data_IF_640963564234
#
_entry.id   IF_640963564234
#
_cell.length_a   1.000
_cell.length_b   1.000
_cell.length_c   1.000
_cell.angle_alpha   90.00
_cell.angle_beta   90.00
_cell.angle_gamma   90.00
#
_symmetry.space_group_name_H-M   'P 1'
#
loop_
_entity.id
_entity.type
_entity.pdbx_description
1 polymer ?
#
# COMPACT_ATOMS: atom_id res chain seq x y z
N UNK A 1 -1.62 -20.08 -30.75
CA UNK A 1 -1.34 -19.13 -29.84
C UNK A 1 -0.58 -19.57 -28.49
N UNK A 2 1.09 -19.07 -29.06
CA UNK A 2 1.66 -19.09 -27.76
C UNK A 2 1.84 -18.27 -26.60
N UNK A 3 1.38 -18.69 -25.84
CA UNK A 3 1.24 -18.24 -24.36
C UNK A 3 2.37 -17.29 -23.86
N UNK A 4 2.88 -16.23 -23.63
CA UNK A 4 3.56 -15.62 -23.34
C UNK A 4 3.87 -15.59 -22.10
N UNK A 5 5.25 -16.04 -20.96
CA UNK A 5 5.04 -15.99 -20.00
C UNK A 5 4.72 -14.50 -19.05
N UNK A 6 3.76 -14.15 -18.73
CA UNK A 6 3.57 -12.80 -17.70
C UNK A 6 4.99 -13.09 -16.83
N UNK A 7 5.53 -12.52 -16.92
CA UNK A 7 7.10 -11.82 -16.22
C UNK A 7 6.75 -11.47 -15.21
N UNK A 8 6.85 -11.49 -13.63
CA UNK A 8 6.46 -10.85 -12.80
C UNK A 8 7.42 -9.45 -12.89
N UNK A 9 6.43 -8.31 -13.18
CA UNK A 9 6.78 -7.02 -12.95
C UNK A 9 7.85 -6.53 -11.41
N UNK A 10 8.94 -7.23 -11.58
CA UNK A 10 9.07 -6.52 -10.19
C UNK A 10 8.80 -5.16 -9.87
N UNK A 11 8.24 -4.72 -8.90
CA UNK A 11 7.70 -3.53 -8.52
C UNK A 11 8.30 -2.47 -8.31
N UNK A 12 8.82 -1.85 -8.96
CA UNK A 12 10.04 -0.64 -8.61
C UNK A 12 9.28 0.24 -7.55
N UNK A 13 9.19 0.06 -6.50
CA UNK A 13 8.98 1.05 -5.27
C UNK A 13 9.75 2.65 -5.79
N UNK A 14 8.86 3.27 -5.62
CA UNK A 14 9.19 4.49 -5.40
C UNK A 14 9.85 4.99 -4.27
N UNK A 15 11.56 5.12 -4.72
CA UNK A 15 12.07 5.96 -3.19
C UNK A 15 11.99 7.42 -3.67
N UNK A 16 11.33 8.13 -2.00
CA UNK A 16 10.85 9.57 -1.61
C UNK A 16 12.43 9.98 -1.87
N UNK A 17 13.39 10.61 -1.78
CA UNK A 17 14.41 11.10 -1.05
C UNK A 17 13.96 12.59 -0.41
N UNK A 18 12.87 12.44 -0.30
CA UNK A 18 12.55 14.12 1.13
C UNK A 18 12.11 13.16 2.39
N UNK A 19 11.38 12.26 2.22
CA UNK A 19 11.07 11.24 2.84
C UNK A 19 11.74 9.77 2.96
N UNK A 20 12.25 9.42 4.18
CA UNK A 20 13.07 8.14 3.83
C UNK A 20 12.19 7.21 5.03
N UNK A 21 11.93 7.53 6.41
CA UNK A 21 11.34 7.13 7.15
C UNK A 21 10.74 8.21 8.53
N UNK A 22 9.03 7.18 9.17
CA UNK A 22 8.63 8.51 9.52
C UNK A 22 10.09 8.34 11.05
N UNK A 23 9.53 9.82 11.96
CA UNK A 23 10.29 10.25 13.27
C UNK A 23 9.81 8.91 14.20
N UNK A 24 8.52 8.42 14.07
CA UNK A 24 8.11 7.39 14.85
C UNK A 24 8.44 6.27 14.70
N UNK A 25 9.12 5.26 13.49
CA UNK A 25 9.74 4.34 13.36
C UNK A 25 11.14 4.38 13.65
N UNK A 26 11.83 5.68 13.48
CA UNK A 26 13.13 5.99 14.00
C UNK A 26 13.50 5.92 15.64
N UNK A 27 12.06 5.95 16.14
CA UNK A 27 12.66 6.33 17.55
C UNK A 27 11.69 5.54 18.16
N UNK A 28 10.99 4.34 17.69
CA UNK A 28 10.35 3.70 18.46
C UNK A 28 10.87 2.42 18.72
N UNK A 29 12.16 2.72 20.06
CA UNK A 29 12.63 1.71 21.03
C UNK A 29 12.17 0.63 21.08
N UNK A 30 11.03 0.16 21.08
CA UNK A 30 10.19 -0.58 21.55
C UNK A 30 9.44 -1.76 20.14
N UNK A 31 9.94 -1.45 18.94
CA UNK A 31 9.54 -1.99 17.89
C UNK A 31 10.22 -3.64 17.98
N UNK A 32 10.90 -3.73 18.23
CA UNK A 32 11.30 -5.49 17.99
C UNK A 32 11.77 -5.34 19.95
N UNK A 33 11.39 -6.53 20.85
CA UNK A 33 12.28 -7.05 22.13
C UNK A 33 13.22 -7.88 21.67
N UNK A 34 13.68 -8.01 22.49
CA UNK A 34 14.92 -8.41 22.79
C UNK A 34 15.11 -10.32 22.00
N UNK A 35 13.92 -10.77 22.36
CA UNK A 35 13.18 -12.09 21.52
C UNK A 35 13.56 -12.00 20.28
N UNK A 36 12.74 -11.06 19.75
CA UNK A 36 12.28 -10.51 17.89
C UNK A 36 13.09 -10.51 17.32
N UNK A 37 14.53 -9.52 18.18
CA UNK A 37 15.70 -9.01 17.52
C UNK A 37 16.41 -10.64 17.13
N UNK A 38 16.51 -11.31 18.25
CA UNK A 38 17.30 -12.87 18.41
C UNK A 38 16.52 -13.86 17.04
N UNK A 39 15.16 -13.95 16.93
CA UNK A 39 14.23 -14.48 15.99
C UNK A 39 14.49 -14.08 14.63
N UNK A 40 14.71 -12.49 14.43
CA UNK A 40 15.00 -12.19 12.75
C UNK A 40 16.31 -12.52 12.87
N UNK A 41 17.32 -12.58 13.52
CA UNK A 41 18.78 -12.78 13.50
C UNK A 41 18.67 -14.44 12.92
N UNK A 42 18.32 -15.21 13.47
CA UNK A 42 17.63 -16.53 13.18
C UNK A 42 17.49 -17.31 11.86
N UNK A 43 16.03 -16.35 11.69
CA UNK A 43 15.10 -16.08 10.41
C UNK A 43 16.06 -15.74 9.08
N UNK A 44 16.88 -14.74 9.51
CA UNK A 44 17.94 -14.23 8.02
C UNK A 44 19.35 -14.79 8.28
N UNK A 45 19.39 -16.33 8.93
CA UNK A 45 21.02 -17.10 8.98
C UNK A 45 22.01 -15.96 9.07
N UNK A 46 21.57 -14.93 9.69
CA UNK A 46 22.84 -14.34 10.04
C UNK A 46 24.01 -14.73 11.08
N UNK A 47 24.90 -14.31 10.80
CA UNK A 47 26.17 -14.96 11.58
C UNK A 47 26.18 -14.29 12.79
N UNK A 48 25.54 -12.97 13.18
CA UNK A 48 24.97 -12.00 14.38
C UNK A 48 24.22 -13.13 15.25
N UNK A 49 23.71 -13.93 14.90
CA UNK A 49 22.41 -14.70 15.59
C UNK A 49 23.45 -15.60 16.93
N UNK A 50 24.77 -15.69 16.39
CA UNK A 50 25.38 -17.17 17.31
C UNK A 50 26.73 -15.97 17.79
N UNK A 51 26.94 -14.82 17.73
CA UNK A 51 27.89 -14.23 18.00
C UNK A 51 27.50 -13.56 19.39
N UNK A 52 28.73 -13.73 20.44
CA UNK A 52 28.98 -13.57 21.70
C UNK A 52 30.10 -12.19 21.79
N UNK A 53 29.96 -11.50 21.96
CA UNK A 53 31.16 -10.31 22.04
C UNK A 53 31.14 -9.21 23.36
N UNK A 54 31.99 -8.54 23.31
CA UNK A 54 31.90 -7.33 24.38
C UNK A 54 30.74 -6.00 23.97
N UNK A 55 30.30 -5.63 24.79
CA UNK A 55 29.40 -4.30 24.36
C UNK A 55 30.26 -3.28 24.73
N UNK A 56 30.03 -2.49 24.62
CA UNK A 56 30.82 -0.90 25.09
C UNK A 56 31.15 -0.73 26.23
N UNK A 57 31.15 -1.24 27.23
CA UNK A 57 31.51 -1.14 28.31
C UNK A 57 32.72 -2.22 29.08
N UNK A 58 32.31 -3.21 27.53
CA UNK A 58 33.30 -4.72 27.83
C UNK A 58 32.97 -6.04 29.04
N UNK A 59 31.71 -6.04 28.65
CA UNK A 59 30.98 -6.98 29.08
C UNK A 59 30.69 -7.82 27.77
N UNK A 60 31.22 -9.29 27.82
CA UNK A 60 30.50 -10.02 27.07
C UNK A 60 28.79 -10.43 26.73
N UNK A 61 28.60 -10.00 25.69
CA UNK A 61 27.05 -10.18 25.56
C UNK A 61 26.66 -10.46 23.91
N UNK A 62 25.49 -11.42 23.67
CA UNK A 62 25.16 -11.54 22.47
C UNK A 62 24.79 -10.50 21.53
N UNK A 63 24.98 -10.32 20.51
CA UNK A 63 24.78 -9.17 19.40
C UNK A 63 23.41 -8.87 19.54
N UNK A 64 22.26 -9.46 19.67
CA UNK A 64 20.80 -9.23 19.80
C UNK A 64 20.61 -8.39 21.31
N UNK A 65 21.47 -8.78 22.10
CA UNK A 65 21.43 -7.89 23.42
C UNK A 65 22.35 -6.57 23.27
N UNK A 66 23.44 -6.81 22.76
CA UNK A 66 23.88 -5.29 22.47
C UNK A 66 23.25 -4.47 21.89
N UNK A 67 22.14 -4.78 20.63
CA UNK A 67 21.80 -4.25 19.58
C UNK A 67 20.31 -3.88 20.49
N UNK A 68 19.63 -4.41 21.08
CA UNK A 68 18.43 -4.19 21.85
C UNK A 68 19.04 -2.90 23.10
N UNK A 69 19.95 -3.13 23.70
CA UNK A 69 20.34 -2.20 24.72
C UNK A 69 20.71 -0.89 24.11
N UNK A 70 21.12 -0.82 23.11
CA UNK A 70 21.57 0.30 22.06
C UNK A 70 20.40 0.53 22.18
N UNK A 71 19.71 0.48 21.73
CA UNK A 71 18.05 0.88 21.21
C UNK A 71 17.51 1.46 22.23
N UNK A 72 17.27 0.96 23.66
CA UNK A 72 16.93 1.08 24.89
C UNK A 72 17.62 2.41 25.33
N UNK A 73 18.87 2.14 25.35
CA UNK A 73 20.00 3.88 26.04
C UNK A 73 19.78 4.59 25.11
N UNK A 74 19.65 4.56 23.62
CA UNK A 74 19.56 5.97 22.82
C UNK A 74 18.23 6.12 22.15
N UNK A 75 17.18 5.51 22.96
CA UNK A 75 15.57 6.15 22.11
C UNK A 75 15.60 5.75 20.54
N UNK A 76 16.37 4.79 20.38
CA UNK A 76 16.15 4.50 18.88
C UNK A 76 15.73 3.18 18.32
N UNK A 77 15.29 3.05 17.37
CA UNK A 77 14.52 1.73 16.95
C UNK A 77 15.55 0.32 17.05
N UNK A 78 15.32 -0.54 17.29
CA UNK A 78 16.06 -1.87 16.90
C UNK A 78 16.03 -1.94 15.56
N UNK A 79 14.92 -1.46 14.50
CA UNK A 79 14.59 -1.83 13.35
C UNK A 79 15.86 -0.98 12.83
N UNK A 80 15.75 0.69 12.56
CA UNK A 80 16.76 0.77 12.31
C UNK A 80 18.19 0.70 12.47
N UNK A 81 18.52 -0.04 13.57
CA UNK A 81 19.80 -0.32 14.07
C UNK A 81 20.36 -1.45 13.02
N UNK A 82 19.33 -2.94 12.60
CA UNK A 82 19.29 -3.78 12.06
C UNK A 82 19.52 -3.09 10.35
N UNK A 83 19.11 -2.54 10.03
CA UNK A 83 18.61 -2.02 8.74
C UNK A 83 20.20 -1.17 8.55
N UNK A 84 20.80 -0.61 9.33
CA UNK A 84 21.83 0.16 9.14
C UNK A 84 23.12 -1.10 9.18
N UNK A 85 23.04 -2.14 9.94
CA UNK A 85 24.29 -2.96 10.18
C UNK A 85 24.25 -3.59 8.49
N UNK A 86 22.81 -4.07 8.03
CA UNK A 86 22.52 -4.26 6.61
C UNK A 86 23.75 -3.53 5.52
N UNK A 87 22.92 -1.97 5.92
CA UNK A 87 23.69 -1.16 4.61
C UNK A 87 25.30 -1.24 4.65
N UNK A 88 25.64 -0.69 5.87
CA UNK A 88 27.04 -0.86 5.88
C UNK A 88 28.05 -1.58 5.73
N UNK A 89 27.73 -2.79 6.30
CA UNK A 89 28.68 -3.90 6.19
C UNK A 89 27.85 -5.46 6.18
N UNK A 90 27.15 -5.21 5.61
CA UNK A 90 25.62 -6.77 5.09
C UNK A 90 25.56 -7.69 6.04
N UNK A 91 25.74 -7.06 7.05
CA UNK A 91 25.57 -7.85 8.69
C UNK A 91 24.66 -8.63 8.87
N UNK A 92 23.53 -8.51 8.44
CA UNK A 92 22.02 -8.96 8.94
C UNK A 92 21.86 -10.59 7.92
N UNK A 93 22.63 -10.79 6.52
CA UNK A 93 22.05 -11.54 5.77
C UNK A 93 23.67 -12.29 5.15
N UNK A 94 24.75 -11.60 6.03
CA UNK A 94 25.53 -12.60 5.94
C UNK A 94 25.93 -13.51 7.03
N UNK A 95 26.53 -15.31 6.93
CA UNK A 95 25.93 -15.96 8.05
C UNK A 95 27.58 -16.28 8.67
N UNK A 96 28.38 -15.62 7.99
CA UNK A 96 29.94 -15.49 8.51
C UNK A 96 30.96 -14.24 8.51
N UNK A 97 30.64 -13.54 9.23
CA UNK A 97 31.00 -12.23 9.00
C UNK A 97 32.03 -12.06 9.69
N UNK A 98 32.99 -11.21 8.81
CA UNK A 98 34.65 -11.62 8.96
C UNK A 98 35.31 -10.39 10.30
N UNK A 99 35.88 -10.23 10.93
CA UNK A 99 36.25 -9.81 12.37
C UNK A 99 36.17 -7.72 11.90
N UNK A 100 36.71 -7.80 10.17
CA UNK A 100 36.98 -6.33 9.82
C UNK A 100 35.53 -5.87 9.88
N UNK A 101 34.90 -6.35 9.10
CA UNK A 101 32.96 -5.47 8.94
C UNK A 101 32.62 -5.78 10.39
N UNK A 102 32.51 -6.32 11.57
CA UNK A 102 32.49 -6.67 12.82
C UNK A 102 33.09 -5.39 13.74
N UNK A 103 34.22 -5.20 13.44
CA UNK A 103 34.73 -3.75 14.04
C UNK A 103 34.69 -2.35 13.11
N UNK A 104 33.34 -2.35 12.34
CA UNK A 104 33.13 -1.29 11.27
C UNK A 104 31.54 -1.15 11.31
N UNK A 105 31.09 -2.29 11.95
CA UNK A 105 29.71 -2.67 12.22
C UNK A 105 28.71 -1.91 11.42
N UNK A 106 28.79 -0.16 11.75
CA UNK A 106 27.94 0.74 11.67
C UNK A 106 28.62 1.55 11.03
N UNK A 107 30.09 1.81 10.49
CA UNK A 107 31.02 2.88 10.36
C UNK A 107 31.29 4.12 11.03
N UNK A 108 30.69 3.98 12.57
CA UNK A 108 30.69 4.83 13.28
C UNK A 108 32.57 5.27 13.69
N UNK A 109 32.34 6.64 13.71
CA UNK A 109 33.84 6.96 13.35
C UNK A 109 34.64 6.35 12.23
N UNK A 110 34.45 6.23 10.91
CA UNK A 110 34.86 5.81 9.99
C UNK A 110 35.15 6.76 8.70
N UNK A 111 35.36 7.11 8.65
CA UNK A 111 35.34 8.54 7.30
C UNK A 111 35.96 7.67 6.25
N UNK A 112 35.44 8.26 5.23
CA UNK A 112 35.65 7.64 3.65
C UNK A 112 36.86 7.71 3.34
N UNK A 113 37.59 8.87 3.55
CA UNK A 113 38.87 9.54 2.94
C UNK A 113 39.78 9.46 4.32
N UNK A 114 39.63 8.66 5.49
CA UNK A 114 40.56 8.33 6.79
C UNK A 114 40.83 7.28 6.98
N UNK A 115 41.34 6.54 8.39
CA UNK A 115 41.51 5.70 9.37
C UNK A 115 40.07 6.10 9.57
N UNK A 116 39.56 4.91 10.50
CA UNK A 116 38.70 4.76 11.74
C UNK A 116 39.49 5.18 12.90
N UNK A 117 38.85 5.38 13.89
CA UNK A 117 38.80 6.05 15.28
C UNK A 117 39.31 4.56 15.55
N UNK A 118 41.28 4.31 15.83
CA UNK A 118 41.29 2.82 16.71
C UNK A 118 40.26 2.32 18.27
N UNK A 119 39.90 2.98 19.36
CA UNK A 119 39.11 3.00 20.19
C UNK A 119 37.71 2.10 19.89
N UNK A 120 37.27 2.55 18.49
CA UNK A 120 35.85 2.08 18.14
C UNK A 120 35.70 0.87 17.37
N UNK A 121 36.61 0.45 17.46
CA UNK A 121 36.99 -0.48 16.83
C UNK A 121 36.37 -1.86 17.24
N UNK A 122 35.30 -2.15 17.53
CA UNK A 122 34.88 -3.72 17.73
C UNK A 122 33.04 -3.73 17.25
N UNK A 123 32.29 -4.53 17.37
CA UNK A 123 30.86 -4.86 17.28
C UNK A 123 30.10 -3.84 18.11
N UNK A 124 30.12 -3.84 19.51
CA UNK A 124 29.93 -2.68 20.79
C UNK A 124 29.66 -1.83 20.84
N UNK A 125 30.41 -1.58 20.44
CA UNK A 125 31.35 -0.08 20.43
C UNK A 125 30.65 1.16 19.17
N UNK A 126 30.78 -0.18 17.78
CA UNK A 126 30.12 0.53 17.09
C UNK A 126 28.68 0.83 16.96
N UNK A 127 27.81 -0.27 16.89
CA UNK A 127 26.62 -0.43 17.70
C UNK A 127 26.09 0.69 18.67
N UNK A 128 26.96 0.51 20.01
CA UNK A 128 26.71 1.68 20.81
C UNK A 128 26.83 3.39 20.09
N UNK A 129 27.47 4.04 19.79
CA UNK A 129 28.36 4.95 19.35
C UNK A 129 27.42 5.28 18.38
N UNK A 130 27.52 4.83 17.21
CA UNK A 130 26.26 5.12 16.00
C UNK A 130 24.92 5.17 16.43
N UNK A 131 24.53 4.48 17.45
CA UNK A 131 23.00 4.65 17.74
C UNK A 131 23.08 5.82 18.94
N UNK A 132 23.47 6.12 19.46
CA UNK A 132 24.29 7.21 20.33
C UNK A 132 23.99 8.53 19.11
N UNK A 133 24.81 8.48 18.47
CA UNK A 133 25.10 9.68 17.48
C UNK A 133 23.93 9.81 16.27
N UNK A 134 22.42 8.69 16.05
CA UNK A 134 21.41 8.89 15.60
C UNK A 134 20.41 9.87 16.24
N UNK A 135 20.77 9.57 18.03
CA UNK A 135 19.97 10.20 18.92
C UNK A 135 20.20 11.29 19.06
N UNK A 136 21.63 11.89 18.93
CA UNK A 136 22.32 13.12 19.43
C UNK A 136 21.81 14.38 17.93
N UNK A 137 21.58 13.54 16.66
CA UNK A 137 20.98 14.21 15.82
C UNK A 137 19.37 14.54 15.72
N UNK A 138 18.69 13.97 16.90
CA UNK A 138 17.30 14.48 17.20
C UNK A 138 17.19 15.60 18.29
N UNK A 139 18.47 15.63 19.27
CA UNK A 139 18.62 16.01 20.41
C UNK A 139 19.41 17.70 19.87
N UNK A 140 20.12 17.54 19.30
CA UNK A 140 20.59 18.96 18.36
C UNK A 140 20.58 19.25 17.18
N UNK A 141 19.36 19.67 16.76
CA UNK A 141 18.86 19.36 15.09
C UNK A 141 19.49 20.68 14.30
N UNK A 142 20.00 21.62 15.16
CA UNK A 142 20.39 22.60 14.37
C UNK A 142 21.87 22.73 14.43
N UNK A 143 22.65 21.52 14.85
CA UNK A 143 23.59 21.51 14.88
C UNK A 143 24.45 20.50 13.88
N UNK A 144 23.88 20.31 13.13
CA UNK A 144 24.55 19.17 11.58
C UNK A 144 23.71 19.89 10.85
N UNK A 145 24.22 19.77 9.66
CA UNK A 145 24.29 20.32 7.99
C UNK A 145 22.88 20.14 7.65
N UNK A 146 22.53 18.68 7.77
CA UNK A 146 21.33 18.49 6.92
C UNK A 146 19.92 18.95 7.97
N UNK A 147 18.81 19.73 7.64
CA UNK A 147 17.77 19.81 8.66
C UNK A 147 16.84 20.17 8.19
N UNK A 148 15.39 19.24 8.67
CA UNK A 148 14.03 20.10 8.12
C UNK A 148 13.57 20.46 7.45
N UNK A 149 13.00 20.48 6.65
CA UNK A 149 12.55 21.81 6.09
C UNK A 149 13.33 22.83 5.24
N UNK A 150 14.56 22.51 5.30
CA UNK A 150 15.50 22.92 4.58
C UNK A 150 15.92 22.19 3.55
N UNK A 151 16.49 22.97 1.99
CA UNK A 151 16.67 22.19 0.33
C UNK A 151 18.40 22.40 0.82
N UNK A 152 18.33 20.86 0.05
CA UNK A 152 20.07 20.89 0.11
C UNK A 152 20.38 20.13 -1.45
N UNK A 153 21.80 20.36 -1.92
CA UNK A 153 22.24 19.92 -3.00
C UNK A 153 22.76 18.67 -2.72
N UNK A 154 22.40 17.25 -2.80
CA UNK A 154 23.07 16.31 -2.22
C UNK A 154 23.20 15.30 -3.29
N UNK A 155 24.15 15.14 -4.44
CA UNK A 155 24.67 14.05 -4.86
C UNK A 155 23.66 14.69 -6.53
N UNK A 156 23.69 15.88 -6.70
CA UNK A 156 23.15 16.56 -7.70
C UNK A 156 21.26 16.45 -7.13
N UNK A 157 20.48 15.74 -6.43
CA UNK A 157 19.56 16.29 -5.94
C UNK A 157 19.12 17.32 -5.16
N UNK A 158 18.06 17.84 -5.77
CA UNK A 158 17.34 18.82 -4.55
C UNK A 158 16.77 18.49 -3.65
N UNK A 159 17.08 17.86 -2.14
CA UNK A 159 16.46 17.16 -1.17
C UNK A 159 16.44 18.18 -0.14
N UNK A 160 14.66 18.07 0.56
CA UNK A 160 14.18 18.72 1.33
C UNK A 160 13.71 17.29 2.22
N UNK A 161 14.21 17.46 3.69
CA UNK A 161 14.44 16.56 4.42
C UNK A 161 12.59 16.80 5.11
N UNK A 162 11.41 16.40 4.98
CA UNK A 162 10.36 16.88 5.50
C UNK A 162 9.46 16.53 6.79
N UNK A 163 10.86 15.31 7.31
CA UNK A 163 11.27 14.86 8.86
C UNK A 163 12.25 15.24 9.70
N UNK A 164 12.52 15.00 10.86
CA UNK A 164 13.78 15.11 11.40
C UNK A 164 14.12 13.69 11.18
N UNK A 165 13.68 12.29 10.99
CA UNK A 165 14.86 10.98 10.84
C UNK A 165 15.24 10.79 9.10
N UNK A 166 14.20 11.81 8.34
CA UNK A 166 15.08 11.50 7.79
C UNK A 166 16.34 12.95 7.12
N UNK A 167 16.22 13.80 7.72
CA UNK A 167 17.32 14.60 8.10
C UNK A 167 18.63 14.14 8.50
N UNK A 168 18.34 13.56 9.67
CA UNK A 168 19.24 12.68 10.53
C UNK A 168 19.97 11.00 9.89
N UNK A 169 19.10 10.61 8.77
CA UNK A 169 19.58 9.73 7.96
C UNK A 169 20.58 10.27 7.18
N UNK A 170 20.20 12.38 6.30
CA UNK A 170 21.47 12.32 5.62
C UNK A 170 22.50 12.88 6.25
N UNK A 171 22.48 13.41 7.58
CA UNK A 171 23.40 13.30 8.47
C UNK A 171 24.80 12.11 9.17
N UNK A 172 23.73 11.53 8.99
CA UNK A 172 24.58 9.78 8.99
C UNK A 172 24.82 9.87 7.58
N UNK A 173 24.70 9.54 6.77
CA UNK A 173 24.91 9.21 5.65
C UNK A 173 24.80 10.46 4.14
N UNK A 174 25.55 11.10 3.93
CA UNK A 174 25.24 12.42 3.15
C UNK A 174 24.88 11.90 1.18
N UNK A 175 24.97 10.85 1.21
CA UNK A 175 24.50 10.26 -0.08
C UNK A 175 23.05 10.14 -0.53
N UNK A 176 22.45 10.47 -1.42
CA UNK A 176 21.17 10.24 -2.48
C UNK A 176 21.18 8.92 -2.40
N UNK A 177 22.17 7.71 -3.03
CA UNK A 177 21.99 6.15 -2.87
C UNK A 177 22.33 5.60 -1.78
N UNK A 178 23.19 6.18 -0.28
CA UNK A 178 23.07 5.68 0.78
C UNK A 178 21.38 5.17 1.10
N UNK A 179 21.01 6.55 1.23
CA UNK A 179 19.42 6.26 1.79
C UNK A 179 18.86 6.18 0.94
N UNK A 180 18.80 5.89 0.03
CA UNK A 180 18.30 4.74 -0.92
C UNK A 180 18.26 3.67 -0.74
N UNK A 181 19.37 2.71 -0.59
CA UNK A 181 20.08 1.71 0.04
C UNK A 181 19.27 1.37 1.68
N UNK A 182 19.32 2.35 2.26
CA UNK A 182 18.56 2.17 3.36
C UNK A 182 16.97 1.85 3.17
N UNK A 183 16.68 2.90 2.19
CA UNK A 183 15.22 2.20 2.09
C UNK A 183 14.73 1.37 1.85
N UNK A 184 15.46 0.76 0.81
CA UNK A 184 15.35 -0.56 -0.13
C UNK A 184 15.31 -1.49 1.18
N UNK A 185 16.48 -1.44 2.06
CA UNK A 185 16.60 -2.21 3.20
C UNK A 185 15.23 -2.30 4.32
N UNK A 186 15.26 -1.12 3.96
CA UNK A 186 13.52 -0.83 5.41
C UNK A 186 12.11 -2.24 5.05
N UNK A 187 12.26 -1.48 3.76
CA UNK A 187 10.78 -1.93 2.75
C UNK A 187 11.19 -3.13 3.16
N UNK A 188 12.02 -4.02 2.76
CA UNK A 188 12.30 -5.68 2.56
C UNK A 188 12.18 -6.13 3.65
N UNK A 189 13.17 -5.50 4.52
CA UNK A 189 12.90 -6.34 6.45
C UNK A 189 11.33 -5.91 6.99
N UNK A 190 10.72 -4.50 6.74
CA UNK A 190 9.37 -4.20 7.76
C UNK A 190 8.57 -3.26 6.64
N UNK A 191 8.53 -3.25 5.63
CA UNK A 191 7.90 -3.12 4.40
C UNK A 191 6.31 -3.84 4.43
N UNK A 192 5.26 -3.03 3.78
CA UNK A 192 3.95 -4.19 3.60
C UNK A 192 3.56 -3.92 2.09
N UNK A 193 3.24 -4.88 1.09
CA UNK A 193 3.02 -4.53 0.03
C UNK A 193 1.71 -4.88 -0.35
N UNK A 194 0.56 -4.11 0.44
CA UNK A 194 -0.81 -3.52 0.37
C UNK A 194 -1.58 -4.19 -1.34
N UNK A 195 -1.86 -5.10 -1.47
CA UNK A 195 -2.75 -5.28 -2.67
C UNK A 195 -3.61 -4.10 -3.54
N UNK A 196 -3.74 -3.99 -4.50
CA UNK A 196 -4.71 -3.64 -5.52
C UNK A 196 -6.21 -3.45 -4.43
N UNK A 197 -6.73 -2.19 -4.66
CA UNK A 197 -8.40 -1.84 -3.75
C UNK A 197 -8.37 -1.86 -2.39
N UNK A 198 -6.65 -2.21 -1.91
CA UNK A 198 -6.77 -1.68 -0.39
C UNK A 198 -7.10 0.04 -0.07
N UNK A 199 -8.10 -0.32 1.17
CA UNK A 199 -7.93 1.05 1.69
C UNK A 199 -7.28 1.55 2.98
N UNK A 200 -6.54 2.67 2.56
CA UNK A 200 -4.77 2.60 3.62
C UNK A 200 -5.24 4.24 4.72
N UNK A 201 -4.67 4.39 6.04
CA UNK A 201 -5.01 5.67 6.09
C UNK A 201 -3.42 5.17 7.14
N UNK A 202 -2.80 6.34 7.20
CA UNK A 202 -1.71 6.33 8.60
C UNK A 202 -2.18 6.71 9.60
N UNK A 203 -1.43 5.80 11.11
CA UNK A 203 -1.50 6.28 12.19
C UNK A 203 -1.47 8.18 12.69
N UNK A 204 -0.85 8.69 12.02
CA UNK A 204 -0.49 10.11 12.02
C UNK A 204 -1.39 10.96 11.12
N UNK A 205 -2.57 10.54 10.44
CA UNK A 205 -3.19 11.20 9.31
C UNK A 205 -4.54 10.51 9.29
N UNK A 206 -5.84 11.45 9.38
CA UNK A 206 -7.02 11.08 8.80
C UNK A 206 -7.11 10.83 7.31
N UNK A 207 -6.42 11.23 6.35
CA UNK A 207 -6.63 11.10 4.75
C UNK A 207 -6.67 9.20 5.16
N UNK A 208 -7.54 8.87 3.98
CA UNK A 208 -7.54 7.89 3.43
C UNK A 208 -7.14 7.22 2.05
N UNK A 209 -6.35 6.71 1.45
CA UNK A 209 -6.19 6.23 0.08
C UNK A 209 -6.68 5.12 -0.45
N UNK A 210 -6.78 4.89 -1.30
CA UNK A 210 -7.10 3.54 -2.21
C UNK A 210 -6.01 3.31 -2.93
N UNK A 211 -5.40 2.54 -3.04
CA UNK A 211 -4.87 1.39 -3.69
C UNK A 211 -5.00 1.08 -5.17
N UNK A 212 -4.61 1.67 -6.32
CA UNK A 212 -4.93 1.27 -7.65
C UNK A 212 -3.92 1.18 -8.78
N UNK A 213 -3.51 0.28 -9.54
CA UNK A 213 -2.39 0.45 -10.34
C UNK A 213 -1.07 0.47 -9.45
N UNK A 214 -0.90 0.13 -8.68
CA UNK A 214 0.45 0.46 -7.63
C UNK A 214 0.56 2.08 -7.51
N UNK A 215 -0.36 2.74 -7.49
CA UNK A 215 -0.23 4.35 -7.08
C UNK A 215 -1.69 4.28 -6.11
N UNK A 216 -1.12 5.13 -5.09
CA UNK A 216 -1.87 5.71 -4.02
C UNK A 216 -2.98 7.03 -4.39
N UNK A 217 -4.45 6.45 -4.85
CA UNK A 217 -5.52 7.77 -4.89
C UNK A 217 -5.78 8.67 -3.37
N UNK A 218 -6.04 9.64 -3.05
CA UNK A 218 -6.38 10.83 -1.97
C UNK A 218 -7.99 10.19 -2.29
N UNK A 219 -8.63 10.12 -1.52
CA UNK A 219 -9.63 9.74 -1.88
C UNK A 219 -10.00 11.33 -0.33
N UNK A 220 -10.70 12.14 -1.56
CA UNK A 220 -10.21 14.30 -0.76
C UNK A 220 -11.75 14.28 0.50
N UNK A 221 -12.65 13.08 0.54
CA UNK A 221 -13.65 14.14 1.45
C UNK A 221 -14.44 12.79 1.73
N UNK A 222 -15.00 12.45 3.24
CA UNK A 222 -15.57 11.31 4.08
C UNK A 222 -17.17 11.18 2.95
N UNK A 223 -17.45 12.16 2.30
CA UNK A 223 -18.56 11.75 1.48
C UNK A 223 -18.23 11.37 0.21
N UNK A 224 -17.06 11.99 -0.58
CA UNK A 224 -17.02 10.93 -1.79
C UNK A 224 -16.31 9.65 -1.33
N UNK A 225 -15.88 9.19 -0.02
CA UNK A 225 -15.59 7.77 0.30
C UNK A 225 -17.07 7.03 0.28
N UNK A 226 -17.82 7.20 1.28
CA UNK A 226 -18.63 6.75 1.61
C UNK A 226 -20.00 6.40 0.68
N UNK A 227 -19.52 7.08 -0.93
CA UNK A 227 -20.31 7.11 -2.10
C UNK A 227 -19.62 5.43 -2.87
N UNK A 228 -18.18 5.27 -2.49
CA UNK A 228 -18.09 4.09 -3.12
C UNK A 228 -17.18 2.96 -2.32
N UNK A 229 -16.98 3.05 -0.79
CA UNK A 229 -15.86 2.01 0.05
C UNK A 229 -16.78 2.11 1.01
N UNK A 230 -16.60 0.80 1.98
CA UNK A 230 -17.07 0.90 2.92
C UNK A 230 -15.87 1.10 4.03
N UNK A 231 -16.10 1.90 5.22
CA UNK A 231 -15.20 2.52 6.37
C UNK A 231 -14.81 1.70 7.01
N UNK A 232 -15.21 0.00 7.09
CA UNK A 232 -14.94 -1.26 8.06
C UNK A 232 -13.80 -1.63 7.06
N UNK A 233 -13.66 -1.16 5.61
CA UNK A 233 -12.43 -1.73 5.06
C UNK A 233 -11.38 -1.12 5.03
N UNK A 234 -11.28 0.06 5.39
CA UNK A 234 -10.19 0.55 6.16
C UNK A 234 -8.87 -0.28 7.13
N UNK A 235 -7.95 0.22 6.12
CA UNK A 235 -6.95 -0.46 6.84
C UNK A 235 -5.68 0.51 7.63
N UNK A 236 -5.16 0.61 9.13
CA UNK A 236 -4.52 1.69 9.39
C UNK A 236 -2.87 0.70 9.20
N UNK A 237 -2.19 1.92 8.66
CA UNK A 237 -0.22 1.25 8.30
C UNK A 237 0.57 2.14 8.63
N UNK A 238 1.56 2.52 8.54
CA UNK A 238 3.17 2.99 8.50
C UNK A 238 3.02 4.37 7.45
N UNK A 239 2.87 5.12 7.27
CA UNK A 239 2.93 6.47 6.93
C UNK A 239 4.47 5.86 5.71
N UNK A 240 5.54 5.44 6.03
CA UNK A 240 6.26 4.62 5.14
C UNK A 240 5.79 3.53 4.00
N UNK A 241 4.83 2.66 4.55
CA UNK A 241 4.12 1.60 3.59
C UNK A 241 3.31 2.67 2.45
N UNK A 242 2.70 3.49 2.87
CA UNK A 242 1.81 4.63 2.34
C UNK A 242 3.06 5.48 1.12
N UNK A 243 4.11 5.66 1.69
CA UNK A 243 5.41 6.39 0.37
C UNK A 243 5.84 5.49 -0.49
N UNK A 244 5.43 4.10 -0.49
CA UNK A 244 5.92 3.23 -1.65
C UNK A 244 5.29 3.36 -3.09
N UNK A 245 4.04 4.06 -2.53
CA UNK A 245 3.18 4.18 -3.59
C UNK A 245 3.32 5.18 -4.35
N UNK A 246 3.48 6.32 -5.76
CA UNK A 246 3.40 6.95 -6.34
C UNK A 246 1.90 8.28 -5.95
N UNK A 247 1.86 9.04 -6.16
CA UNK A 247 0.25 9.72 -5.99
C UNK A 247 -0.77 9.47 -7.44
N UNK A 248 -1.44 8.92 -7.11
CA UNK A 248 -2.15 8.68 -8.17
C UNK A 248 -3.55 9.70 -8.54
N UNK A 249 -4.22 9.92 -9.55
CA UNK A 249 -5.00 11.39 -9.30
C UNK A 249 -6.26 11.15 -8.25
N UNK A 250 -6.79 11.96 -7.58
CA UNK A 250 -7.34 11.90 -6.54
C UNK A 250 -8.62 11.51 -6.94
N UNK A 251 -9.15 11.00 -6.42
CA UNK A 251 -11.13 10.87 -5.75
C UNK A 251 -11.74 11.97 -5.63
N UNK A 252 -12.26 13.01 -6.76
CA UNK A 252 -12.81 14.11 -5.93
C UNK A 252 -14.06 14.35 -5.86
N UNK A 253 -15.11 13.60 -6.80
CA UNK A 253 -16.48 13.77 -6.68
C UNK A 253 -17.28 12.26 -6.42
N UNK A 254 -18.24 12.84 -6.02
CA UNK A 254 -19.31 11.16 -5.58
C UNK A 254 -19.29 10.78 -6.49
N UNK A 255 -19.68 9.03 -6.16
CA UNK A 255 -19.98 8.00 -7.26
C UNK A 255 -21.79 8.43 -7.79
N UNK A 256 -21.65 8.80 -8.83
CA UNK A 256 -22.93 8.73 -9.75
C UNK A 256 -23.14 10.57 -9.92
N UNK A 257 -21.80 11.37 -9.47
CA UNK A 257 -21.94 12.43 -9.47
C UNK A 257 -22.55 12.97 -11.32
N UNK A 258 -22.99 14.13 -11.40
CA UNK A 258 -22.98 14.78 -12.85
C UNK A 258 -21.86 15.76 -13.31
N UNK A 259 -20.75 15.85 -14.12
CA UNK A 259 -19.64 16.50 -14.25
C UNK A 259 -20.19 17.07 -15.72
N UNK A 260 -20.23 18.52 -15.65
CA UNK A 260 -20.27 19.79 -16.77
C UNK A 260 -18.90 20.63 -17.31
N UNK A 261 -18.45 20.28 -18.38
CA UNK A 261 -17.77 21.00 -18.48
C UNK A 261 -18.07 22.49 -19.28
N UNK A 262 -16.92 23.26 -19.53
CA UNK A 262 -17.30 25.04 -19.83
C UNK A 262 -17.85 24.24 -22.13
N UNK A 263 -17.49 23.55 -22.29
CA UNK A 263 -17.66 23.48 -24.02
C UNK A 263 -19.21 22.78 -23.76
N UNK A 264 -19.98 22.41 -22.72
CA UNK A 264 -21.22 21.79 -23.24
C UNK A 264 -21.55 20.67 -22.67
N UNK A 265 -20.07 19.89 -23.04
CA UNK A 265 -20.77 18.61 -22.09
C UNK A 265 -20.38 17.96 -21.01
N UNK A 266 -21.60 16.93 -20.29
CA UNK A 266 -22.17 16.64 -19.21
C UNK A 266 -21.67 14.78 -19.83
N UNK A 267 -21.31 15.07 -18.01
CA UNK A 267 -20.89 13.09 -17.92
C UNK A 267 -21.69 13.00 -16.78
N UNK A 268 -21.89 11.37 -16.59
CA UNK A 268 -22.26 10.32 -15.37
C UNK A 268 -21.16 9.77 -15.25
N UNK A 269 -21.04 10.09 -13.90
CA UNK A 269 -19.65 9.89 -13.58
C UNK A 269 -20.20 8.25 -12.72
N UNK A 270 -19.63 7.22 -13.18
CA UNK A 270 -19.81 5.77 -12.34
C UNK A 270 -18.25 4.82 -12.29
N UNK A 271 -18.39 4.99 -10.78
CA UNK A 271 -17.00 4.57 -10.50
C UNK A 271 -15.61 5.26 -10.91
N UNK A 272 -14.54 4.65 -11.73
CA UNK A 272 -13.74 5.52 -12.20
C UNK A 272 -13.93 5.81 -14.16
N UNK A 273 -15.77 5.53 -14.30
CA UNK A 273 -16.00 5.54 -15.46
C UNK A 273 -17.00 7.23 -15.83
N UNK A 274 -16.44 8.29 -16.62
CA UNK A 274 -17.33 9.24 -17.30
C UNK A 274 -17.60 8.86 -18.54
N UNK A 275 -19.12 8.64 -18.36
CA UNK A 275 -20.06 8.40 -19.58
C UNK A 275 -20.79 9.80 -19.82
N UNK A 276 -20.47 9.85 -21.27
CA UNK A 276 -21.08 11.37 -21.63
C UNK A 276 -21.94 11.27 -22.34
N UNK A 277 -23.17 11.99 -21.46
CA UNK A 277 -24.41 12.01 -22.26
C UNK A 277 -24.62 12.61 -23.72
N UNK A 278 -25.22 11.89 -24.47
CA UNK A 278 -25.23 12.48 -25.90
C UNK A 278 -25.91 13.84 -25.97
N UNK A 279 -26.87 13.80 -25.46
CA UNK A 279 -27.70 15.22 -25.63
C UNK A 279 -28.49 16.43 -24.58
N UNK A 280 -29.11 17.06 -24.38
CA UNK A 280 -30.15 17.63 -23.56
C UNK A 280 -31.11 16.68 -23.54
N UNK A 281 -31.63 16.17 -24.31
CA UNK A 281 -32.67 15.02 -24.58
C UNK A 281 -32.82 14.38 -23.85
N UNK A 282 -31.80 13.89 -24.08
CA UNK A 282 -31.15 11.79 -23.16
C UNK A 282 -31.14 12.47 -21.74
N UNK A 283 -30.39 13.40 -21.28
CA UNK A 283 -30.27 14.56 -20.01
C UNK A 283 -31.51 14.21 -19.22
N UNK A 284 -32.62 14.98 -20.16
CA UNK A 284 -34.19 14.73 -19.48
C UNK A 284 -34.59 13.57 -19.18
N UNK A 285 -34.70 12.57 -20.66
CA UNK A 285 -35.14 11.29 -20.88
C UNK A 285 -34.83 10.85 -19.80
N UNK A 286 -33.66 10.69 -19.01
CA UNK A 286 -33.12 9.98 -17.66
C UNK A 286 -33.69 9.88 -16.57
N UNK A 287 -34.29 11.80 -16.77
CA UNK A 287 -34.94 12.15 -14.88
C UNK A 287 -34.12 12.98 -14.26
N UNK A 288 -32.55 13.03 -15.37
CA UNK A 288 -31.72 13.98 -14.41
C UNK A 288 -32.50 15.38 -14.20
N UNK A 289 -31.79 16.03 -13.21
CA UNK A 289 -31.91 17.79 -13.15
C UNK A 289 -30.83 18.43 -13.20
N UNK A 290 -30.96 19.45 -14.07
CA UNK A 290 -29.76 20.85 -14.58
C UNK A 290 -28.91 21.39 -13.44
N UNK A 291 -29.77 21.27 -12.57
CA UNK A 291 -29.37 22.01 -10.96
C UNK A 291 -28.25 21.04 -10.34
N UNK A 292 -28.79 19.61 -10.64
CA UNK A 292 -27.22 18.37 -9.99
C UNK A 292 -25.87 18.61 -11.06
N UNK A 293 -25.93 19.31 -12.34
CA UNK A 293 -24.57 19.43 -12.51
C UNK A 293 -23.34 20.40 -12.07
N UNK A 294 -22.20 19.33 -11.66
CA UNK A 294 -20.90 20.06 -10.72
C UNK A 294 -20.54 20.56 -12.02
N UNK A 295 -20.10 21.72 -12.32
CA UNK A 295 -19.18 22.72 -12.98
C UNK A 295 -17.58 22.14 -12.47
N UNK A 296 -17.02 21.58 -13.94
CA UNK A 296 -15.64 21.10 -13.86
C UNK A 296 -14.82 21.52 -14.84
N UNK A 297 -13.39 21.50 -14.48
CA UNK A 297 -12.45 21.66 -15.87
C UNK A 297 -11.87 20.16 -16.27
N UNK A 298 -11.10 19.98 -17.35
CA UNK A 298 -10.32 19.13 -18.04
C UNK A 298 -9.72 18.44 -17.05
N UNK A 299 -8.76 19.21 -16.42
CA UNK A 299 -7.90 19.17 -15.22
C UNK A 299 -8.30 18.13 -13.87
N UNK A 300 -9.85 18.43 -14.03
CA UNK A 300 -10.60 17.63 -12.64
C UNK A 300 -10.97 16.62 -13.15
N UNK A 301 -11.02 16.17 -14.43
CA UNK A 301 -11.30 15.20 -14.75
C UNK A 301 -10.36 14.22 -14.86
N UNK A 302 -8.58 15.04 -15.16
CA UNK A 302 -7.74 13.67 -15.04
C UNK A 302 -7.07 12.57 -13.85
N UNK A 303 -7.49 11.65 -14.85
CA UNK A 303 -7.41 9.99 -13.87
C UNK A 303 -8.66 9.09 -13.58
N UNK A 304 -9.85 9.69 -14.40
CA UNK A 304 -10.95 9.01 -14.86
C UNK A 304 -10.92 8.58 -16.54
N UNK A 305 -11.55 7.62 -16.61
CA UNK A 305 -11.75 6.45 -18.22
C UNK A 305 -12.89 7.00 -18.95
N UNK A 306 -12.77 7.00 -20.22
CA UNK A 306 -14.18 7.58 -20.78
C UNK A 306 -14.54 6.16 -20.92
N UNK A 307 -16.53 5.79 -20.44
CA UNK A 307 -17.11 4.89 -20.50
C UNK A 307 -17.82 4.80 -21.54
N UNK A 308 -18.73 3.85 -21.99
CA UNK A 308 -19.82 3.86 -23.01
C UNK A 308 -20.78 5.10 -22.81
N UNK A 309 -20.61 5.71 -24.26
CA UNK A 309 -21.71 6.89 -24.12
C UNK A 309 -23.62 7.15 -23.68
N UNK A 310 -24.34 7.47 -23.11
CA UNK A 310 -25.37 7.21 -22.88
C UNK A 310 -26.13 8.37 -24.15
N UNK A 311 -27.30 7.45 -24.60
CA UNK A 311 -27.63 7.62 -25.59
C UNK A 311 -29.11 7.73 -25.53
N UNK A 312 -30.27 8.14 -26.08
CA UNK A 312 -31.95 7.59 -26.68
C UNK A 312 -32.15 6.02 -26.76
N UNK A 313 -30.99 5.87 -27.28
CA UNK A 313 -30.86 3.85 -26.84
C UNK A 313 -30.58 3.12 -25.97
N UNK A 314 -29.83 3.94 -24.91
CA UNK A 314 -29.17 3.08 -23.74
C UNK A 314 -30.20 2.40 -22.72
N UNK A 315 -30.59 1.05 -22.77
CA UNK A 315 -31.51 0.20 -22.27
C UNK A 315 -30.49 0.07 -20.49
N UNK A 316 -30.93 0.64 -19.54
CA UNK A 316 -30.46 1.21 -18.26
C UNK A 316 -29.62 1.81 -18.08
N UNK A 317 -29.36 2.44 -18.12
CA UNK A 317 -27.85 3.46 -18.43
C UNK A 317 -27.33 3.38 -16.85
N UNK A 318 -28.01 3.52 -15.91
CA UNK A 318 -27.95 3.52 -14.76
C UNK A 318 -27.55 2.33 -13.79
N UNK A 319 -27.46 0.97 -14.90
CA UNK A 319 -27.44 -0.24 -13.93
C UNK A 319 -29.28 -0.55 -13.70
N UNK A 320 -29.41 -1.95 -13.72
CA UNK A 320 -30.69 -2.49 -12.92
C UNK A 320 -30.33 -4.19 -12.81
N UNK A 321 -30.63 -4.58 -11.40
CA UNK A 321 -30.60 -5.83 -11.16
C UNK A 321 -31.74 -6.46 -11.64
N UNK A 322 -31.88 -7.39 -12.32
CA UNK A 322 -33.28 -8.43 -12.77
C UNK A 322 -33.07 -9.88 -12.69
N UNK A 323 -33.98 -10.44 -11.86
CA UNK A 323 -34.15 -11.74 -11.60
C UNK A 323 -34.76 -13.07 -12.43
N UNK A 324 -34.80 -13.61 -13.19
CA UNK A 324 -35.29 -14.96 -14.10
C UNK A 324 -36.44 -15.46 -12.89
N UNK A 325 -37.44 -14.70 -13.19
CA UNK A 325 -38.63 -15.57 -12.68
C UNK A 325 -39.18 -17.23 -12.41
N UNK A 326 -38.39 -17.53 -13.20
CA UNK A 326 -38.47 -19.32 -13.23
C UNK A 326 -36.65 -20.08 -12.93
N UNK A 327 -35.67 -19.85 -13.07
CA UNK A 327 -34.85 -19.85 -12.32
C UNK A 327 -34.22 -19.35 -11.11
N UNK A 328 -34.46 -17.91 -10.80
CA UNK A 328 -33.79 -17.23 -9.88
C UNK A 328 -32.62 -17.15 -10.21
N UNK A 329 -32.10 -17.45 -11.18
CA UNK A 329 -30.89 -16.65 -11.45
C UNK A 329 -30.84 -15.08 -11.45
N UNK A 330 -29.47 -14.05 -11.12
CA UNK A 330 -29.96 -13.03 -10.76
C UNK A 330 -28.31 -12.26 -12.00
N UNK A 331 -28.91 -11.18 -12.66
CA UNK A 331 -28.32 -10.40 -13.59
C UNK A 331 -28.37 -9.48 -13.47
N UNK A 332 -27.35 -8.14 -13.46
CA UNK A 332 -26.74 -6.48 -13.79
C UNK A 332 -27.17 -6.52 -15.25
N UNK A 333 -28.41 -5.76 -15.70
CA UNK A 333 -28.15 -5.47 -16.98
C UNK A 333 -27.80 -3.62 -17.12
N UNK A 334 -27.46 -3.62 -18.25
CA UNK A 334 -26.77 -2.02 -18.31
C UNK A 334 -25.98 -2.00 -19.73
N UNK A 335 -26.73 -0.81 -20.37
CA UNK A 335 -26.14 -0.95 -21.99
C UNK A 335 -27.29 -1.80 -22.92
N UNK A 336 -27.93 -2.51 -22.51
CA UNK A 336 -28.74 -3.87 -23.12
C UNK A 336 -27.80 -4.98 -23.59
N UNK A 337 -26.75 -5.36 -21.98
CA UNK A 337 -25.96 -6.56 -22.03
C UNK A 337 -26.47 -6.77 -20.86
N UNK A 338 -26.70 -8.06 -20.57
CA UNK A 338 -27.10 -9.20 -18.92
C UNK A 338 -25.42 -9.33 -18.76
N UNK A 339 -25.13 -9.27 -17.61
CA UNK A 339 -23.85 -9.75 -16.99
C UNK A 339 -24.45 -10.64 -15.94
N UNK A 340 -24.46 -12.00 -15.98
CA UNK A 340 -24.60 -12.69 -14.28
C UNK A 340 -24.53 -12.68 -13.43
N UNK A 341 -24.76 -13.00 -12.38
CA UNK A 341 -24.07 -12.71 -10.54
C UNK A 341 -24.28 -14.53 -10.30
N UNK A 342 -23.16 -14.64 -10.12
CA UNK A 342 -23.19 -15.99 -9.94
C UNK A 342 -23.33 -16.67 -8.12
N UNK A 343 -23.23 -15.23 -7.54
CA UNK A 343 -23.49 -15.65 -5.77
C UNK A 343 -24.30 -14.31 -5.57
N UNK A 344 -25.27 -14.37 -4.62
CA UNK A 344 -25.37 -13.51 -3.17
C UNK A 344 -24.82 -12.53 -2.87
N UNK A 345 -23.60 -12.99 -2.59
CA UNK A 345 -22.45 -12.23 -1.88
C UNK A 345 -22.11 -11.46 -2.63
N UNK A 346 -21.82 -11.02 -4.10
CA UNK A 346 -21.31 -11.05 -4.75
C UNK A 346 -22.09 -9.32 -5.14
N UNK A 347 -23.81 -10.00 -5.46
CA UNK A 347 -24.73 -8.99 -5.54
C UNK A 347 -24.98 -7.83 -4.40
N UNK A 348 -24.69 -8.54 -3.18
CA UNK A 348 -24.48 -7.77 -1.55
C UNK A 348 -23.55 -6.87 -1.67
N UNK A 349 -22.30 -7.07 -2.14
CA UNK A 349 -21.11 -6.04 -2.06
C UNK A 349 -21.59 -5.43 -2.87
N UNK A 350 -21.79 -5.10 -4.39
CA UNK A 350 -22.02 -4.37 -5.31
C UNK A 350 -22.61 -3.61 -5.77
N UNK A 351 -23.92 -3.91 -5.51
CA UNK A 351 -25.24 -3.12 -5.75
C UNK A 351 -26.13 -3.46 -4.40
N UNK A 352 -25.54 -2.96 -3.37
CA UNK A 352 -26.11 -3.28 -2.32
C UNK A 352 -27.53 -2.14 -1.94
N UNK A 353 -28.99 -2.32 -1.55
CA UNK A 353 -29.93 -1.73 -1.45
C UNK A 353 -30.19 -1.19 -3.08
N UNK A 354 -30.12 -1.72 -4.29
CA UNK A 354 -30.36 -1.60 -5.46
C UNK A 354 -31.83 -3.04 -5.89
N UNK A 355 -32.91 -2.70 -6.30
CA UNK A 355 -34.33 -2.79 -6.43
C UNK A 355 -33.78 -4.04 -7.31
N UNK A 356 -34.19 -5.56 -7.10
CA UNK A 356 -34.42 -6.52 -7.97
C UNK A 356 -35.78 -6.81 -8.65
N UNK A 357 -35.57 -6.78 -9.66
CA UNK A 357 -36.68 -6.73 -10.90
C UNK A 357 -36.71 -8.41 -11.58
N UNK A 358 -38.11 -8.68 -10.90
CA UNK A 358 -38.45 -10.37 -11.55
C UNK A 358 -38.98 -10.17 -12.88
N UNK A 359 -38.22 -10.87 -13.83
CA UNK A 359 -39.07 -10.59 -15.41
C UNK A 359 -38.71 -12.13 -16.15
N UNK A 360 -39.29 -12.03 -17.21
CA UNK A 360 -39.36 -13.72 -17.24
C UNK A 360 -38.31 -13.80 -18.29
N UNK A 361 -37.97 -15.29 -18.68
CA UNK A 361 -36.73 -15.95 -19.86
C UNK A 361 -36.87 -15.21 -20.77
N UNK A 362 -37.84 -14.73 -21.38
CA UNK A 362 -38.02 -14.21 -23.07
C UNK A 362 -37.81 -12.82 -22.70
N UNK A 363 -38.04 -11.86 -21.96
CA UNK A 363 -37.68 -11.18 -21.19
C UNK A 363 -36.02 -10.87 -21.64
N UNK A 364 -35.64 -11.73 -20.41
CA UNK A 364 -33.83 -11.55 -20.20
C UNK A 364 -33.41 -12.15 -21.74
N UNK A 365 -33.60 -12.77 -22.61
CA UNK A 365 -32.94 -13.11 -24.10
C UNK A 365 -33.50 -12.22 -25.03
N UNK A 366 -33.42 -10.66 -24.93
CA UNK A 366 -33.37 -9.24 -25.44
C UNK A 366 -32.55 -9.07 -25.03
N UNK A 367 -31.70 -9.16 -23.98
CA UNK A 367 -30.32 -8.46 -23.72
C UNK A 367 -29.50 -9.44 -24.01
N UNK A 368 -27.83 -8.53 -24.59
CA UNK A 368 -26.73 -9.75 -24.90
C UNK A 368 -26.21 -10.21 -23.57
N UNK A 369 -25.54 -11.47 -23.82
CA UNK A 369 -24.96 -11.73 -22.42
C UNK A 369 -23.70 -11.20 -22.46
N UNK A 370 -23.43 -10.70 -21.07
CA UNK A 370 -21.78 -10.21 -21.07
C UNK A 370 -21.09 -11.01 -19.83
N UNK A 371 -19.65 -11.04 -19.69
CA UNK A 371 -19.24 -12.03 -18.84
C UNK A 371 -19.74 -11.48 -17.61
N UNK A 372 -19.62 -12.01 -15.80
CA UNK A 372 -20.03 -12.19 -15.25
C UNK A 372 -19.60 -10.86 -14.40
N UNK A 373 -20.00 -10.15 -13.42
CA UNK A 373 -19.60 -9.56 -12.54
C UNK A 373 -19.04 -10.31 -11.51
N UNK A 374 -17.93 -10.03 -10.98
CA UNK A 374 -16.89 -10.30 -10.20
C UNK A 374 -16.60 -9.52 -8.84
N UNK A 375 -16.17 -9.78 -7.56
CA UNK A 375 -16.00 -8.84 -6.70
C UNK A 375 -14.99 -7.78 -7.18
N UNK A 376 -14.44 -7.03 -6.39
CA UNK A 376 -13.50 -5.75 -6.50
C UNK A 376 -12.42 -6.18 -6.06
N UNK A 377 -11.46 -5.55 -6.51
CA UNK A 377 -10.15 -5.41 -5.91
C UNK A 377 -10.33 -4.53 -4.25
N UNK A 378 -9.57 -5.70 -3.60
CA UNK A 378 -9.53 -5.50 -2.30
C UNK A 378 -10.56 -6.37 -1.42
N UNK A 379 -11.62 -6.91 -1.72
CA UNK A 379 -12.56 -7.68 -1.28
C UNK A 379 -11.29 -9.26 -0.35
N UNK A 380 -11.88 -9.49 0.58
CA UNK A 380 -11.57 -10.47 1.20
C UNK A 380 -12.27 -11.75 0.96
N UNK A 381 -12.11 -12.78 0.38
CA UNK A 381 -12.92 -14.20 -0.28
C UNK A 381 -12.69 -14.96 0.56
N UNK A 382 -13.81 -16.06 1.08
CA UNK A 382 -13.42 -17.34 1.08
C UNK A 382 -14.49 -18.69 0.65
N UNK A 383 -14.53 -19.73 0.23
CA UNK A 383 -15.18 -21.03 -0.18
C UNK A 383 -16.07 -20.76 0.92
N UNK A 384 -17.30 -21.34 0.79
CA UNK A 384 -18.16 -22.19 2.23
C UNK A 384 -17.47 -23.23 2.42
N UNK A 385 -16.97 -23.38 4.06
CA UNK A 385 -16.54 -24.41 4.57
C UNK A 385 -15.35 -24.61 4.06
N UNK A 386 -14.53 -23.76 3.37
CA UNK A 386 -13.10 -23.83 2.71
C UNK A 386 -12.41 -23.00 4.14
N UNK A 387 -11.07 -23.46 4.05
CA UNK A 387 -9.65 -22.78 4.58
C UNK A 387 -9.02 -21.88 4.12
N UNK A 388 -8.90 -21.50 2.67
CA UNK A 388 -8.17 -20.81 2.52
C UNK A 388 -9.08 -19.48 2.10
N UNK A 389 -8.32 -18.11 2.39
CA UNK A 389 -8.90 -16.95 2.87
C UNK A 389 -7.93 -16.33 1.29
N UNK A 390 -8.80 -15.65 0.57
CA UNK A 390 -8.21 -14.99 -0.36
C UNK A 390 -8.45 -13.36 -0.33
N UNK A 391 -7.40 -12.54 -1.47
CA UNK A 391 -7.65 -11.32 -1.28
C UNK A 391 -8.01 -11.11 -3.08
N UNK A 392 -8.67 -10.11 -3.59
CA UNK A 392 -9.29 -10.00 -4.81
C UNK A 392 -8.28 -8.72 -4.95
N UNK A 393 -7.29 -9.06 -6.43
CA UNK A 393 -6.55 -7.76 -6.64
C UNK A 393 -5.59 -7.74 -8.07
N UNK A 394 -6.19 -6.60 -8.98
CA UNK A 394 -6.05 -7.29 -10.06
C UNK A 394 -6.62 -7.37 -11.11
N UNK A 395 -7.84 -8.20 -10.39
CA UNK A 395 -8.90 -8.87 -10.35
C UNK A 395 -8.43 -11.06 -10.52
N UNK A 396 -7.64 -11.02 -10.06
CA UNK A 396 -7.06 -12.46 -9.37
C UNK A 396 -7.40 -12.31 -7.76
N UNK A 397 -7.22 -13.63 -7.68
CA UNK A 397 -7.59 -14.22 -6.02
C UNK A 397 -6.01 -14.65 -5.99
N UNK A 398 -5.77 -13.82 -4.81
CA UNK A 398 -4.31 -14.15 -3.79
C UNK A 398 -4.35 -14.95 -2.81
N UNK A 399 -4.00 -16.07 -2.83
CA UNK A 399 -3.97 -16.98 -1.03
C UNK A 399 -3.05 -15.88 -0.42
N UNK A 400 -3.60 -15.77 1.02
CA UNK A 400 -3.21 -15.45 2.09
C UNK A 400 -2.85 -16.82 2.74
N UNK A 401 -1.39 -17.42 2.92
CA UNK A 401 -0.82 -18.35 3.21
C UNK A 401 -0.74 -18.74 4.58
N UNK A 402 -0.98 -17.31 5.55
CA UNK A 402 -0.93 -17.91 6.92
C UNK A 402 -1.57 -16.98 8.02
N UNK A 403 -2.33 -17.03 9.10
CA UNK A 403 -3.30 -16.15 9.98
C UNK A 403 -1.66 -15.35 10.51
N UNK A 404 -0.25 -15.25 10.30
CA UNK A 404 0.34 -14.09 10.40
C UNK A 404 0.24 -13.27 9.27
N UNK A 405 0.37 -13.91 8.11
CA UNK A 405 0.27 -13.00 6.51
C UNK A 405 -1.05 -11.87 7.02
N UNK A 406 -2.11 -12.62 7.42
CA UNK A 406 -3.53 -11.90 7.59
C UNK A 406 -2.95 -10.85 8.27
N UNK A 407 -2.66 -10.87 9.39
CA UNK A 407 -2.41 -9.94 10.37
C UNK A 407 -1.47 -8.89 10.37
N UNK A 408 -0.39 -9.04 9.46
CA UNK A 408 1.09 -8.54 8.64
C UNK A 408 0.09 -7.01 8.14
N UNK A 409 -0.82 -7.70 6.99
CA UNK A 409 -1.69 -6.63 6.54
C UNK A 409 -2.46 -6.07 7.12
N UNK A 410 -2.94 -5.90 8.81
CA UNK A 410 -3.83 -5.59 9.51
C UNK A 410 -5.55 -6.06 8.62
N UNK A 411 -5.87 -7.24 8.30
CA UNK A 411 -6.71 -7.56 7.85
C UNK A 411 -7.77 -8.05 8.45
N UNK A 412 -8.70 -7.79 8.81
CA UNK A 412 -10.25 -8.13 9.48
C UNK A 412 -11.15 -9.29 9.28
N UNK A 413 -11.10 -10.38 9.92
CA UNK A 413 -11.92 -11.09 10.06
C UNK A 413 -13.23 -10.99 9.35
N UNK A 414 -13.50 -10.49 10.02
CA UNK A 414 -15.03 -9.60 9.47
C UNK A 414 -15.29 -9.48 8.53
N UNK A 415 -14.19 -9.10 7.56
CA UNK A 415 -14.15 -8.50 6.31
C UNK A 415 -14.24 -9.57 5.58
N UNK A 416 -13.96 -10.70 5.74
CA UNK A 416 -14.41 -12.08 4.85
C UNK A 416 -15.61 -12.54 4.43
N UNK A 417 -15.81 -12.34 2.83
CA UNK A 417 -16.68 -12.67 2.29
C UNK A 417 -16.89 -14.34 2.36
N UNK A 418 -17.90 -14.73 2.85
CA UNK A 418 -17.61 -16.53 2.61
C UNK A 418 -18.67 -16.85 1.49
N UNK A 419 -18.21 -17.34 0.32
CA UNK A 419 -19.08 -17.63 -1.12
C UNK A 419 -19.06 -19.06 -1.77
N UNK A 420 -19.80 -18.81 -3.18
CA UNK A 420 -19.17 -19.96 -3.79
C UNK A 420 -18.48 -20.37 -4.68
N UNK A 421 -18.02 -21.84 -4.24
CA UNK A 421 -16.84 -22.01 -5.10
C UNK A 421 -16.60 -21.22 -6.49
N UNK A 422 -18.01 -21.13 -7.07
CA UNK A 422 -17.86 -20.81 -8.53
C UNK A 422 -17.32 -19.33 -8.26
N UNK A 423 -18.37 -18.37 -8.03
CA UNK A 423 -18.04 -17.36 -7.31
C UNK A 423 -16.51 -17.13 -7.13
N UNK A 424 -15.85 -17.68 -6.34
CA UNK A 424 -14.50 -17.87 -5.95
C UNK A 424 -13.34 -17.96 -7.08
N UNK A 425 -13.85 -18.93 -8.72
CA UNK A 425 -13.20 -19.40 -9.23
C UNK A 425 -13.32 -18.76 -10.44
N UNK A 426 -14.07 -17.68 -10.85
CA UNK A 426 -14.26 -16.67 -11.67
C UNK A 426 -12.99 -15.59 -11.40
N UNK A 427 -12.31 -16.01 -9.90
CA UNK A 427 -11.25 -14.79 -10.55
C UNK A 427 -10.11 -16.02 -10.55
N UNK A 428 -9.09 -16.02 -11.40
CA UNK A 428 -7.91 -16.51 -11.83
C UNK A 428 -7.33 -16.81 -10.52
N UNK A 429 -6.38 -17.68 -10.03
CA UNK A 429 -4.95 -17.73 -9.23
C UNK A 429 -3.87 -16.47 -9.59
N UNK A 430 -3.89 -16.21 -8.73
CA UNK A 430 -2.57 -14.85 -8.81
C UNK A 430 -1.85 -15.46 -8.05
N UNK A 431 -0.43 -14.72 -7.47
CA UNK A 431 0.51 -14.99 -6.34
C UNK A 431 -0.02 -15.24 -5.32
N UNK A 432 0.78 -15.96 -4.53
CA UNK A 432 0.20 -15.80 -2.79
C UNK A 432 0.78 -14.82 -2.54
N UNK A 433 0.14 -14.36 -1.11
CA UNK A 433 0.90 -13.10 -0.11
C UNK A 433 0.51 -14.07 1.19
N UNK A 434 2.71 -13.70 1.89
CA UNK A 434 3.18 -14.64 2.89
C UNK A 434 3.33 -13.60 3.96
#
# INVERSE_FOLDING_TARGET
>A
MTFLPVVAAEQDYFFNPHFVITDEEMTDQLSMSLEDIQGFLIQRNSGLANLITTDYNGVNKKASEIIWQAAQESFISPKVIIATLQKEQSLIDDPSPTQKRLDRAMGYRCPDSGSCHPNTLDFGKQVDGATWQLRQYFENPFQWTYQKDKTFLIDDWYIKPVNQATANLYNYTPHYHGNNRFWQIWQNYWGRDYPDGSLLKSYNSPAVWWIQYGAKRLVTSWGVFISRFDPNKIITTSQTDLEKYEDGSPIQFYNYSILGLSDGKTYLLVDDDLRYISSPEVFRTIGFNPEEIIEVTEADLAGYSYGVEITVESIYPTGALIQDDQSGGVFHVQDGVKHPIYSREIMDAKFKGKVLTQVSPEELDQYLTGLPIKFEDGELIKIKDGSKVYVISDGFRRWIKSESAFANFAYKWDNIIETSQLAVNIHPLGEDIE
#
